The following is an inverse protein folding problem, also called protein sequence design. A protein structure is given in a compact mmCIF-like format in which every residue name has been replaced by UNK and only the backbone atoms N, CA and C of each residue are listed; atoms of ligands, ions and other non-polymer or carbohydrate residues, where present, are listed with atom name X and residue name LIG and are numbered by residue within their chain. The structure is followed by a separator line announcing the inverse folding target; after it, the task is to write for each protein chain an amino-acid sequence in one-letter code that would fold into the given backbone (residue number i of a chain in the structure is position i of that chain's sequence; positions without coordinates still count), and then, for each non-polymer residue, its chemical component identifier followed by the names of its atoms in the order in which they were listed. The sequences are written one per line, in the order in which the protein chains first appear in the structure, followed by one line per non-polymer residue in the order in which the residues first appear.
data_IF_576318505406
#
_entry.id   IF_576318505406
#
_cell.length_a   1.000
_cell.length_b   1.000
_cell.length_c   1.000
_cell.angle_alpha   90.00
_cell.angle_beta   90.00
_cell.angle_gamma   90.00
#
_symmetry.space_group_name_H-M   'P 1'
#
loop_
_entity.id
_entity.type
_entity.pdbx_description
1 polymer ?
#
# COMPACT_ATOMS: atom_id res chain seq x y z
N UNK A 1 7.23 2.89 15.52
CA UNK A 1 6.34 3.16 15.44
C UNK A 1 6.31 3.67 12.79
N UNK A 2 7.46 3.33 12.51
CA UNK A 2 7.29 3.24 11.25
C UNK A 2 7.13 2.00 11.08
N UNK A 3 7.79 0.67 11.19
CA UNK A 3 6.95 -0.38 10.87
C UNK A 3 5.77 -0.79 11.25
N UNK A 4 5.37 -0.47 12.19
CA UNK A 4 4.19 -0.29 12.49
C UNK A 4 2.89 0.34 10.96
N UNK A 5 3.18 1.44 10.51
CA UNK A 5 2.16 2.12 9.79
C UNK A 5 3.28 1.31 8.57
N UNK A 6 4.34 1.06 7.83
CA UNK A 6 4.23 0.33 6.91
C UNK A 6 3.54 -1.46 6.78
N UNK A 7 3.31 -1.69 8.25
CA UNK A 7 2.12 -3.17 8.10
C UNK A 7 0.88 -2.44 8.05
N UNK A 8 0.53 -1.95 8.18
CA UNK A 8 -1.05 -0.81 8.26
C UNK A 8 -0.97 -1.02 6.66
N UNK A 9 0.03 -0.48 5.64
CA UNK A 9 -0.55 -0.45 4.38
C UNK A 9 -0.28 -1.26 3.77
N UNK A 10 0.49 -2.81 4.26
CA UNK A 10 0.23 -3.66 3.59
C UNK A 10 -1.16 -4.78 4.03
N UNK A 11 -1.76 -4.69 4.86
CA UNK A 11 -2.59 -5.07 5.47
C UNK A 11 -3.79 -4.22 4.35
N UNK A 12 -4.04 -3.33 4.74
CA UNK A 12 -5.18 -2.70 3.18
C UNK A 12 -4.32 -2.84 2.37
N UNK A 13 -3.30 -3.26 1.58
CA UNK A 13 -3.36 -3.43 0.25
C UNK A 13 -4.25 -4.98 0.01
N UNK A 14 -3.78 -5.88 1.35
CA UNK A 14 -4.58 -7.43 1.13
C UNK A 14 -5.79 -7.46 1.52
N UNK A 15 -6.08 -7.00 2.14
CA UNK A 15 -7.96 -6.78 2.59
C UNK A 15 -8.63 -6.27 0.81
N UNK A 16 -8.15 -5.25 0.53
CA UNK A 16 -8.70 -4.67 -1.08
C UNK A 16 -8.19 -6.04 -1.84
N UNK A 17 -6.46 -6.40 -2.33
CA UNK A 17 -6.93 -7.87 -3.47
C UNK A 17 -7.29 -8.62 -2.95
N UNK A 18 -7.86 -9.49 -1.25
CA UNK A 18 -8.89 -10.11 -1.25
C UNK A 18 -10.35 -9.41 -1.87
N UNK A 19 -10.63 -8.34 -1.55
CA UNK A 19 -12.17 -7.68 -1.88
C UNK A 19 -12.28 -7.75 -3.59
N UNK A 20 -10.73 -7.62 -4.27
CA UNK A 20 -11.42 -7.87 -5.67
C UNK A 20 -11.45 -9.56 -6.23
N UNK A 21 -10.45 -10.58 -5.47
CA UNK A 21 -10.78 -11.67 -6.25
C UNK A 21 -12.12 -11.90 -5.32
N UNK A 22 -12.62 -11.56 -4.90
CA UNK A 22 -14.02 -12.20 -4.36
C UNK A 22 -14.98 -11.13 -5.72
N UNK A 23 -15.08 -10.09 -6.03
CA UNK A 23 -15.35 -9.19 -7.14
C UNK A 23 -14.89 -10.15 -8.58
N UNK A 24 -14.18 -10.67 -8.84
CA UNK A 24 -13.88 -11.73 -9.70
C UNK A 24 -14.59 -13.08 -10.24
N UNK A 25 -14.73 -13.53 -8.81
CA UNK A 25 -15.08 -14.51 -8.57
C UNK A 25 -17.02 -14.62 -8.78
N UNK A 26 -17.78 -13.49 -8.45
CA UNK A 26 -18.71 -13.11 -8.11
C UNK A 26 -19.58 -12.65 -10.26
N UNK A 27 -18.02 -12.54 -10.45
CA UNK A 27 -18.57 -11.64 -12.13
C UNK A 27 -18.92 -10.42 -12.00
N UNK A 28 -18.72 -9.52 -11.00
CA UNK A 28 -18.92 -7.93 -10.82
C UNK A 28 -18.27 -7.11 -11.31
N UNK A 29 -16.88 -7.51 -11.64
CA UNK A 29 -16.62 -6.43 -12.74
C UNK A 29 -15.10 -7.14 -13.24
N UNK A 30 -15.03 -6.65 -14.90
CA UNK A 30 -13.95 -7.86 -15.93
C UNK A 30 -12.72 -7.56 -15.27
N UNK A 31 -12.30 -8.48 -16.34
CA UNK A 31 -10.64 -9.11 -15.29
C UNK A 31 -9.74 -7.88 -15.78
N UNK A 32 -10.30 -6.97 -16.59
CA UNK A 32 -9.25 -6.09 -17.32
C UNK A 32 -9.81 -4.90 -15.97
N UNK A 33 -10.54 -4.99 -16.12
CA UNK A 33 -10.95 -4.02 -14.28
C UNK A 33 -10.03 -4.10 -13.18
N UNK A 34 -10.31 -5.48 -13.05
CA UNK A 34 -9.56 -5.97 -11.69
C UNK A 34 -8.04 -6.12 -11.80
N UNK A 35 -7.68 -5.83 -12.89
CA UNK A 35 -6.32 -5.93 -13.50
C UNK A 35 -5.53 -4.42 -13.35
N UNK A 36 -6.69 -3.79 -14.05
CA UNK A 36 -6.33 -2.31 -13.64
C UNK A 36 -6.23 -1.50 -12.14
N UNK A 37 -7.30 -2.32 -11.46
CA UNK A 37 -7.37 -2.12 -9.96
C UNK A 37 -5.74 -2.32 -9.27
N UNK A 38 -5.81 -3.31 -9.61
CA UNK A 38 -4.15 -4.30 -8.70
C UNK A 38 -3.02 -3.29 -9.06
N UNK A 39 -3.15 -3.15 -9.86
CA UNK A 39 -1.78 -1.85 -11.08
C UNK A 39 -1.99 -0.97 -9.94
N UNK A 40 -3.40 -0.12 -9.64
CA UNK A 40 -3.46 1.40 -8.82
C UNK A 40 -2.98 0.75 -7.09
N UNK A 41 -3.41 -0.09 -6.68
CA UNK A 41 -3.36 -0.24 -5.60
C UNK A 41 -2.10 -0.63 -5.55
N UNK A 42 -1.31 -0.79 -6.27
CA UNK A 42 0.09 -1.34 -6.36
C UNK A 42 1.30 -0.15 -6.40
N UNK A 43 0.68 0.70 -7.28
CA UNK A 43 1.42 2.60 -7.03
C UNK A 43 1.06 2.86 -6.08
N UNK A 44 0.11 2.69 -5.39
CA UNK A 44 -0.57 3.81 -4.25
C UNK A 44 0.44 3.13 -2.79
N UNK A 45 0.75 1.94 -2.91
CA UNK A 45 1.59 1.34 -1.84
C UNK A 45 2.47 1.56 -2.05
N UNK A 46 3.21 1.42 -2.88
CA UNK A 46 4.63 1.60 -3.13
C UNK A 46 4.75 3.58 -2.51
N UNK A 47 4.41 4.47 -3.30
CA UNK A 47 4.03 5.79 -2.87
C UNK A 47 4.07 5.92 -1.69
N UNK A 48 3.66 5.34 -1.00
CA UNK A 48 2.93 5.00 1.10
C UNK A 48 3.99 4.95 1.52
N UNK A 49 4.17 3.81 1.06
CA UNK A 49 5.99 3.07 1.86
C UNK A 49 7.49 3.78 1.67
N UNK A 50 7.08 4.84 0.62
CA UNK A 50 8.36 5.79 0.04
C UNK A 50 8.28 6.99 1.30
N UNK A 51 7.21 7.37 1.27
CA UNK A 51 6.74 8.75 2.07
C UNK A 51 7.13 8.21 3.59
N UNK A 52 7.01 6.94 3.99
CA UNK A 52 7.17 6.72 5.55
C UNK A 52 8.46 6.47 5.57
N UNK A 53 9.24 6.20 5.06
CA UNK A 53 10.73 5.65 4.69
C UNK A 53 11.18 7.13 4.84
N UNK A 54 10.80 8.42 3.98
CA UNK A 54 11.27 9.54 3.23
C UNK A 54 11.26 10.10 5.19
N UNK A 55 10.05 9.95 5.57
CA UNK A 55 10.02 11.00 6.97
C UNK A 55 10.61 10.46 7.85
N UNK A 56 10.30 9.31 7.83
CA UNK A 56 11.50 8.34 8.83
C UNK A 56 13.12 8.59 9.17
N UNK A 57 13.65 8.36 7.43
CA UNK A 57 15.06 8.97 7.63
C UNK A 57 14.82 10.51 8.05
N UNK A 58 14.58 11.60 7.75
CA UNK A 58 14.27 13.20 7.77
C UNK A 58 14.39 13.01 9.34
N UNK A 59 13.65 12.28 10.06
CA UNK A 59 13.56 12.31 11.76
C UNK A 59 14.63 12.05 12.36
N UNK A 60 15.10 10.44 12.11
CA UNK A 60 16.38 10.00 12.14
C UNK A 60 17.29 10.96 11.70
N UNK A 61 17.65 11.37 10.73
CA UNK A 61 19.05 12.81 10.76
C UNK A 61 18.56 13.81 11.68
N UNK A 62 17.16 14.12 12.00
CA UNK A 62 17.28 15.41 12.92
C UNK A 62 17.69 14.89 14.22
N UNK A 63 17.58 13.48 14.57
CA UNK A 63 17.72 13.34 15.90
C UNK A 63 18.97 12.81 16.57
N UNK A 64 20.29 12.69 14.71
CA UNK A 64 21.26 12.86 14.65
C UNK A 64 22.03 13.38 14.91
N UNK A 65 21.56 14.88 14.50
CA UNK A 65 22.37 16.39 14.25
C UNK A 65 21.85 16.98 15.79
N UNK A 66 22.95 16.97 16.66
CA UNK A 66 22.94 16.86 17.90
C UNK A 66 24.73 16.89 18.15
#
# INVERSE_FOLDING_TARGET
KAEEHRVSVRNIRRDINEELKKQEKEDKASEDEIKRAQEQIQKITDKYIAEIDSITKAKEAELLEV
#
